data_IF_286911232098
#
_entry.id   IF_286911232098
#
_cell.length_a   1.000
_cell.length_b   1.000
_cell.length_c   1.000
_cell.angle_alpha   90.00
_cell.angle_beta   90.00
_cell.angle_gamma   90.00
#
_symmetry.space_group_name_H-M   'P 1'
#
loop_
_entity.id
_entity.type
_entity.pdbx_description
1 polymer ?
#
# COMPACT_ATOMS: atom_id res chain seq x y z
N UNK A 1 4.27 23.51 8.01
CA UNK A 1 3.68 22.21 7.69
C UNK A 1 4.16 20.89 7.58
N UNK A 2 3.70 19.35 8.42
CA UNK A 2 4.49 18.30 8.56
C UNK A 2 4.77 17.97 7.04
N UNK A 3 5.56 17.39 6.49
CA UNK A 3 5.80 16.92 5.30
C UNK A 3 4.89 15.24 4.77
N UNK A 4 4.12 15.36 3.95
CA UNK A 4 3.19 14.21 3.32
C UNK A 4 3.86 12.86 3.19
N UNK A 5 3.90 12.24 4.14
CA UNK A 5 4.63 10.93 3.25
C UNK A 5 3.85 9.98 3.10
N UNK A 6 3.28 9.23 1.91
CA UNK A 6 2.40 7.87 1.46
C UNK A 6 3.58 6.96 1.13
N UNK A 7 2.97 5.80 1.92
CA UNK A 7 3.86 4.72 1.88
C UNK A 7 2.82 3.53 1.29
N UNK A 8 3.02 2.97 -0.02
CA UNK A 8 2.79 2.26 -0.66
C UNK A 8 3.16 0.32 -0.50
N UNK A 9 2.23 -0.09 0.08
CA UNK A 9 2.66 -1.46 -0.01
C UNK A 9 1.19 -2.17 0.05
N UNK A 10 1.14 -3.68 -1.12
CA UNK A 10 -0.16 -4.18 -1.12
C UNK A 10 -0.58 -5.24 -0.05
N UNK A 11 0.38 -5.62 0.97
CA UNK A 11 0.45 -6.11 2.18
C UNK A 11 0.69 -5.72 3.18
N UNK A 12 0.35 -4.25 3.65
CA UNK A 12 0.47 -3.53 4.67
C UNK A 12 -0.79 -3.74 5.19
N UNK A 13 -1.95 -3.76 4.97
CA UNK A 13 -3.13 -4.15 5.68
C UNK A 13 -3.36 -4.96 6.98
N UNK A 14 -2.39 -5.97 7.28
CA UNK A 14 -2.42 -6.87 8.21
C UNK A 14 -1.25 -6.19 8.96
N UNK A 15 -0.39 -4.98 8.85
CA UNK A 15 0.36 -4.71 9.72
C UNK A 15 -0.48 -3.57 10.92
N UNK A 16 -1.59 -3.11 9.96
CA UNK A 16 -2.54 -2.54 11.21
C UNK A 16 -3.11 -3.31 11.98
N UNK A 17 -4.15 -4.28 12.04
CA UNK A 17 -4.45 -4.91 13.20
C UNK A 17 -3.09 -6.05 14.04
N UNK A 18 -1.82 -6.25 13.60
CA UNK A 18 -0.82 -6.60 14.39
C UNK A 18 0.06 -5.46 14.90
N UNK A 19 -0.40 -4.26 14.60
CA UNK A 19 0.22 -3.28 15.55
C UNK A 19 1.74 -3.49 15.24
N UNK A 20 2.06 -4.26 14.36
CA UNK A 20 3.38 -4.70 13.72
C UNK A 20 3.93 -4.62 11.98
N UNK A 21 5.29 -4.86 12.22
CA UNK A 21 5.71 -4.89 10.86
C UNK A 21 6.69 -3.95 10.20
N UNK A 22 7.07 -3.92 9.28
CA UNK A 22 7.76 -3.32 8.50
C UNK A 22 7.53 -1.60 8.12
N UNK A 23 6.39 -1.76 7.23
CA UNK A 23 5.77 -0.28 7.11
C UNK A 23 5.58 0.70 8.34
N UNK A 24 4.40 -0.55 9.18
CA UNK A 24 4.13 0.29 10.54
C UNK A 24 5.38 0.81 11.18
N UNK A 25 5.65 0.01 11.56
CA UNK A 25 7.31 0.55 12.71
C UNK A 25 7.82 2.25 11.81
N UNK A 26 8.14 2.15 10.05
CA UNK A 26 8.22 3.34 9.42
C UNK A 26 7.41 4.25 9.88
N UNK A 27 6.25 4.55 9.65
CA UNK A 27 5.23 4.91 9.71
C UNK A 27 5.46 5.73 11.36
N UNK A 28 5.51 4.67 12.05
CA UNK A 28 5.68 4.89 13.83
C UNK A 28 6.83 6.47 13.81
N UNK A 29 7.99 5.53 12.95
CA UNK A 29 9.17 6.08 13.24
C UNK A 29 9.21 7.70 12.60
N UNK A 30 8.72 7.60 11.46
CA UNK A 30 8.41 9.33 10.87
C UNK A 30 7.10 10.10 11.35
N UNK A 31 6.04 9.39 12.07
CA UNK A 31 5.29 9.95 13.00
C UNK A 31 6.05 10.81 14.12
N UNK A 32 7.20 9.91 14.54
CA UNK A 32 8.08 10.71 15.71
C UNK A 32 8.94 11.59 15.78
N UNK A 33 9.12 11.42 14.02
CA UNK A 33 10.49 12.71 13.60
C UNK A 33 9.52 13.53 13.00
N UNK A 34 8.24 13.77 13.04
CA UNK A 34 7.54 15.02 13.11
C UNK A 34 6.93 15.26 11.54
N UNK A 35 7.25 13.69 10.56
CA UNK A 35 6.23 13.88 9.65
C UNK A 35 4.76 13.08 9.40
N UNK A 36 3.93 13.43 8.17
CA UNK A 36 2.94 13.23 8.32
C UNK A 36 2.18 11.70 7.28
N UNK A 37 3.24 10.34 7.89
CA UNK A 37 3.07 9.40 6.94
C UNK A 37 1.16 8.82 7.24
N UNK A 38 0.98 8.40 5.29
CA UNK A 38 -0.08 7.84 5.54
C UNK A 38 -0.10 6.41 4.42
N UNK A 39 -0.30 4.80 4.78
CA UNK A 39 -0.23 3.94 4.97
C UNK A 39 -1.28 3.48 3.72
N UNK A 40 -0.67 2.89 2.64
CA UNK A 40 -1.60 2.53 1.70
C UNK A 40 -1.65 1.01 1.49
N UNK A 41 -2.62 0.09 1.74
CA UNK A 41 -2.73 -1.24 1.44
C UNK A 41 -3.74 -2.06 1.13
N UNK A 42 -4.15 -3.02 0.62
CA UNK A 42 -5.05 -3.85 0.04
C UNK A 42 -5.78 -4.24 1.29
N UNK A 43 -7.32 -3.88 0.83
CA UNK A 43 -8.51 -4.42 1.29
C UNK A 43 -9.00 -6.11 1.63
N UNK A 44 -7.93 -6.69 0.90
CA UNK A 44 -8.13 -7.92 0.96
C UNK A 44 -6.96 -8.77 1.62
N UNK A 45 -7.11 -10.01 2.45
CA UNK A 45 -6.17 -10.45 3.55
C UNK A 45 -5.67 -11.24 2.29
N UNK A 46 -3.90 -11.62 2.43
CA UNK A 46 -3.24 -12.21 1.97
C UNK A 46 -3.43 -13.72 1.57
N UNK A 47 -3.57 -13.95 0.49
CA UNK A 47 -3.82 -15.46 0.86
C UNK A 47 -5.04 -16.18 0.83
N UNK A 48 -5.80 -15.44 1.34
CA UNK A 48 -7.49 -15.59 1.78
C UNK A 48 -8.68 -14.93 1.08
N UNK A 49 -9.39 -15.73 0.76
CA UNK A 49 -10.88 -15.46 0.26
C UNK A 49 -11.77 -14.38 1.17
N UNK A 50 -11.43 -13.49 1.96
CA UNK A 50 -11.49 -12.74 2.94
C UNK A 50 -11.20 -10.97 2.62
N UNK A 51 -12.15 -10.35 2.89
CA UNK A 51 -11.56 -9.06 3.49
C UNK A 51 -11.36 -8.56 4.58
N UNK A 52 -10.50 -7.51 4.98
CA UNK A 52 -10.69 -6.62 6.17
C UNK A 52 -11.63 -5.65 7.10
N UNK A 53 -12.48 -5.21 6.13
CA UNK A 53 -13.70 -4.61 6.12
C UNK A 53 -14.73 -5.04 4.74
N UNK A 54 -16.17 -5.41 5.47
CA UNK A 54 -16.88 -5.64 4.26
C UNK A 54 -17.61 -4.47 3.70
N UNK A 55 -17.62 -3.87 2.34
CA UNK A 55 -17.28 -2.20 2.09
C UNK A 55 -17.62 -3.02 0.54
N UNK A 56 -18.27 -2.11 -0.21
CA UNK A 56 -17.90 -1.62 -1.41
C UNK A 56 -17.27 0.02 -2.15
N UNK A 57 -17.21 0.17 -1.06
CA UNK A 57 -16.07 1.60 -1.10
C UNK A 57 -14.69 1.11 -2.09
N UNK A 58 -14.53 2.43 -2.52
CA UNK A 58 -13.35 1.99 -3.69
C UNK A 58 -11.95 1.68 -2.61
N UNK A 59 -11.80 2.70 -0.92
CA UNK A 59 -11.11 2.87 -0.15
C UNK A 59 -11.90 3.29 0.86
N UNK A 60 -11.07 2.81 2.10
CA UNK A 60 -11.53 3.30 3.39
C UNK A 60 -10.67 3.67 4.21
N UNK A 61 -10.23 4.82 5.33
CA UNK A 61 -9.28 4.99 6.01
C UNK A 61 -9.55 4.70 7.27
N UNK A 62 -9.04 3.93 8.01
CA UNK A 62 -8.57 3.63 9.46
C UNK A 62 -7.37 4.34 10.13
N UNK A 63 -7.51 5.10 11.45
CA UNK A 63 -6.53 5.41 11.90
C UNK A 63 -5.70 4.45 12.57
N UNK A 64 -4.55 4.06 12.60
CA UNK A 64 -3.87 3.25 14.11
C UNK A 64 -3.66 4.11 15.24
N UNK A 65 -4.66 4.14 16.00
CA UNK A 65 -4.88 4.89 17.27
C UNK A 65 -3.46 5.42 17.87
N UNK A 66 -2.62 4.16 17.88
CA UNK A 66 -1.28 4.12 19.14
C UNK A 66 -0.40 4.89 17.98
N UNK A 67 -0.17 4.93 16.90
CA UNK A 67 0.57 5.64 16.24
C UNK A 67 0.66 6.84 15.54
N UNK A 68 -0.97 7.25 16.03
CA UNK A 68 -1.97 8.27 15.13
C UNK A 68 -1.73 8.62 13.10
N UNK A 69 -1.49 7.46 12.74
CA UNK A 69 -1.17 7.27 11.39
C UNK A 69 -2.22 6.25 10.09
N UNK A 70 -2.83 7.27 9.30
CA UNK A 70 -3.70 6.64 8.97
C UNK A 70 -3.70 5.64 7.24
N UNK A 71 -4.21 4.73 7.50
CA UNK A 71 -4.17 3.64 6.56
C UNK A 71 -5.29 3.23 5.79
N UNK A 72 -5.17 3.43 4.74
CA UNK A 72 -6.42 3.34 3.64
C UNK A 72 -6.08 2.25 2.85
N UNK A 73 -7.30 1.42 2.95
CA UNK A 73 -7.53 0.07 2.62
C UNK A 73 -8.09 0.00 1.21
N UNK A 74 -7.39 -0.62 0.28
CA UNK A 74 -8.09 0.12 -1.28
C UNK A 74 -8.75 -1.44 -1.31
N UNK A 75 -9.48 -1.26 -2.03
CA UNK A 75 -10.39 -2.51 -2.98
C UNK A 75 -9.63 -3.24 -3.86
N UNK A 76 -9.27 -4.18 -3.30
CA UNK A 76 -8.83 -5.28 -4.63
C UNK A 76 -9.46 -6.52 -4.29
N UNK A 77 -9.89 -7.62 -5.05
CA UNK A 77 -10.50 -9.30 -4.92
C UNK A 77 -9.84 -9.52 -4.00
N UNK A 78 -10.43 -10.92 -3.17
CA UNK A 78 -9.79 -11.79 -2.56
C UNK A 78 -9.38 -13.05 -3.43
N UNK A 79 -8.33 -13.89 -2.55
CA UNK A 79 -7.63 -14.43 -3.55
C UNK A 79 -7.78 -16.05 -2.98
N UNK A 80 -7.39 -16.79 -3.49
CA UNK A 80 -6.88 -17.90 -2.62
C UNK A 80 -5.61 -18.82 -3.05
N UNK A 81 -4.40 -19.15 -2.71
CA UNK A 81 -3.49 -19.88 -3.44
C UNK A 81 -2.17 -19.00 -3.71
N UNK A 82 -1.79 -19.34 -5.10
CA UNK A 82 -1.33 -18.43 -5.78
C UNK A 82 -1.00 -18.33 -7.58
N UNK A 83 -2.13 -18.69 -7.24
CA UNK A 83 -2.25 -18.87 -9.06
C UNK A 83 -2.87 -17.89 -9.78
N UNK A 84 -4.22 -17.60 -11.18
CA UNK A 84 -4.13 -16.61 -11.79
C UNK A 84 -5.16 -15.46 -10.89
N UNK A 85 -5.47 -15.94 -9.83
CA UNK A 85 -6.81 -14.73 -8.64
C UNK A 85 -5.75 -14.14 -8.33
N UNK A 86 -4.47 -14.63 -7.54
CA UNK A 86 -3.64 -13.55 -6.83
C UNK A 86 -3.08 -12.84 -7.99
N UNK A 87 -3.08 -12.97 -8.96
CA UNK A 87 -2.29 -11.68 -10.02
C UNK A 87 -3.39 -10.75 -10.35
N UNK A 88 -4.74 -11.61 -10.49
CA UNK A 88 -5.87 -10.47 -10.45
C UNK A 88 -6.32 -9.44 -9.34
N UNK A 89 -5.50 -9.55 -8.44
CA UNK A 89 -5.84 -8.92 -7.28
C UNK A 89 -4.20 -7.90 -7.32
N UNK A 90 -3.49 -8.61 -7.52
CA UNK A 90 -2.38 -7.51 -7.83
C UNK A 90 -2.64 -6.40 -8.91
N UNK A 91 -3.37 -6.73 -10.29
CA UNK A 91 -3.80 -6.07 -10.90
C UNK A 91 -4.91 -5.08 -10.58
N UNK A 92 -6.06 -5.43 -9.62
CA UNK A 92 -6.73 -4.66 -8.53
C UNK A 92 -6.71 -3.47 -7.64
N UNK A 93 -5.62 -3.99 -7.80
CA UNK A 93 -4.45 -2.97 -6.51
C UNK A 93 -4.16 -1.72 -7.32
N UNK A 94 -3.05 -2.30 -7.80
CA UNK A 94 -2.52 -1.45 -8.96
C UNK A 94 -3.90 -0.80 -9.42
N UNK A 95 -4.53 -0.77 -10.19
CA UNK A 95 -5.60 0.38 -10.54
C UNK A 95 -6.11 0.91 -9.69
N UNK A 96 -6.61 0.45 -8.45
CA UNK A 96 -7.80 1.21 -7.74
C UNK A 96 -6.58 1.86 -6.69
N UNK A 97 -5.22 1.74 -6.65
CA UNK A 97 -4.68 2.64 -5.47
C UNK A 97 -4.14 4.35 -6.04
N UNK A 98 -4.47 3.72 -7.35
CA UNK A 98 -4.16 5.24 -8.48
C UNK A 98 -5.29 6.02 -8.23
N UNK A 99 -6.66 5.40 -8.47
CA UNK A 99 -8.34 6.16 -8.16
C UNK A 99 -8.10 6.48 -6.89
N UNK A 100 -7.74 5.71 -5.70
CA UNK A 100 -7.92 5.71 -4.46
C UNK A 100 -6.91 7.08 -4.03
N UNK A 101 -5.83 7.15 -4.34
CA UNK A 101 -4.53 8.02 -3.95
C UNK A 101 -5.13 8.92 -4.49
N UNK A 102 -5.83 9.80 -6.24
CA UNK A 102 -6.04 10.82 -6.50
C UNK A 102 -7.54 11.10 -5.58
N UNK A 103 -8.28 10.46 -5.46
CA UNK A 103 -9.97 10.32 -4.30
C UNK A 103 -9.10 11.31 -2.78
N UNK A 104 -8.51 10.40 -2.30
CA UNK A 104 -7.59 10.49 -1.18
C UNK A 104 -6.99 12.25 -1.08
N UNK A 105 -6.18 12.27 -2.39
CA UNK A 105 -5.57 13.41 -2.08
C UNK A 105 -6.00 14.87 -2.32
N UNK A 106 -7.39 14.49 -3.36
CA UNK A 106 -8.47 15.54 -3.00
C UNK A 106 -9.14 16.13 -1.58
N UNK A 107 -9.28 15.21 -1.04
CA UNK A 107 -9.90 15.38 0.54
C UNK A 107 -8.71 15.77 2.00
N UNK A 108 -7.26 15.12 1.40
CA UNK A 108 -6.70 15.63 2.30
C UNK A 108 -5.44 16.15 1.87
N UNK A 109 -5.12 16.65 1.14
CA UNK A 109 -4.02 17.19 0.18
C UNK A 109 -3.10 16.12 -0.68
N UNK A 110 -2.21 16.59 -1.26
CA UNK A 110 -1.11 15.80 -1.87
C UNK A 110 -0.13 14.82 -1.14
N UNK A 111 1.19 14.00 -1.33
CA UNK A 111 2.23 13.50 -0.88
C UNK A 111 3.11 14.92 -1.41
N UNK A 112 3.72 14.72 -0.05
CA UNK A 112 5.44 15.81 -0.60
C UNK A 112 6.49 14.07 -1.32
N UNK A 113 6.00 13.02 -0.78
CA UNK A 113 7.01 12.13 -1.55
C UNK A 113 6.27 10.67 -1.09
N UNK A 114 6.29 9.92 -2.04
CA UNK A 114 5.79 8.65 -2.29
C UNK A 114 7.10 7.65 -2.11
N UNK A 115 6.46 6.90 -1.11
CA UNK A 115 7.64 5.11 -0.69
C UNK A 115 6.59 4.58 -1.18
N UNK A 116 6.81 3.50 -2.25
CA UNK A 116 6.49 2.34 -3.40
C UNK A 116 7.33 1.55 -2.74
N UNK A 117 6.75 -0.10 -1.60
CA UNK A 117 7.69 -0.84 -1.44
C UNK A 117 7.07 -2.29 -2.30
N UNK A 118 7.97 -2.97 -3.09
CA UNK A 118 7.52 -4.18 -3.65
C UNK A 118 7.21 -5.27 -2.98
N UNK A 119 6.00 -6.05 -2.93
CA UNK A 119 6.18 -7.54 -3.22
C UNK A 119 6.00 -7.78 -4.25
N UNK A 120 5.39 -7.23 -5.50
CA UNK A 120 5.23 -7.51 -6.57
C UNK A 120 5.83 -6.05 -6.99
N UNK A 121 5.96 -5.62 -8.83
CA UNK A 121 6.39 -4.98 -9.78
C UNK A 121 5.29 -3.75 -9.58
N UNK A 122 4.12 -4.57 -9.70
CA UNK A 122 3.23 -3.38 -9.80
C UNK A 122 2.77 -2.50 -8.68
N UNK A 123 3.29 -2.46 -7.77
CA UNK A 123 3.43 -1.48 -6.39
C UNK A 123 4.16 -0.39 -7.04
N UNK A 124 5.38 -0.63 -7.11
CA UNK A 124 6.45 0.37 -7.62
C UNK A 124 6.00 1.11 -8.76
N UNK A 125 5.55 0.25 -9.87
CA UNK A 125 4.74 1.15 -11.12
C UNK A 125 3.98 2.22 -10.85
N UNK A 126 2.88 1.76 -9.72
CA UNK A 126 2.14 2.57 -9.40
C UNK A 126 2.62 3.88 -8.63
N UNK A 127 3.65 3.46 -7.53
CA UNK A 127 4.04 4.82 -7.14
C UNK A 127 4.76 5.41 -8.25
N UNK A 128 5.61 5.54 -9.11
CA UNK A 128 6.08 6.07 -9.63
C UNK A 128 5.38 6.84 -10.53
N UNK A 129 4.08 6.22 -11.33
CA UNK A 129 3.06 7.21 -11.85
C UNK A 129 2.42 8.19 -11.00
N UNK A 130 2.02 8.23 -10.10
CA UNK A 130 1.59 8.57 -8.94
C UNK A 130 2.44 9.89 -8.52
N UNK A 131 3.94 9.73 -8.23
CA UNK A 131 4.60 10.51 -8.34
C UNK A 131 4.90 11.52 -9.48
N UNK A 132 5.25 11.35 -10.18
CA UNK A 132 4.85 11.85 -11.76
C UNK A 132 3.72 12.34 -11.93
N UNK A 133 2.29 12.26 -11.68
CA UNK A 133 1.50 13.28 -11.86
C UNK A 133 0.71 14.21 -10.60
N UNK A 134 1.46 13.86 -9.29
CA UNK A 134 1.81 14.66 -8.13
C UNK A 134 2.51 15.68 -8.21
N UNK A 135 3.86 15.59 -9.13
CA UNK A 135 4.86 15.95 -9.47
C UNK A 135 5.93 16.06 -8.17
N UNK A 136 6.26 15.02 -7.58
CA UNK A 136 6.86 14.64 -5.98
C UNK A 136 7.97 13.34 -6.35
N UNK A 137 8.75 13.23 -5.77
CA UNK A 137 9.53 12.17 -5.18
C UNK A 137 9.31 10.61 -5.09
N UNK A 138 9.42 10.00 -5.93
CA UNK A 138 9.19 8.36 -5.21
C UNK A 138 10.49 7.85 -5.00
N UNK A 139 10.50 7.44 -3.86
CA UNK A 139 11.36 6.30 -3.47
C UNK A 139 10.68 4.71 -3.33
N UNK A 140 11.73 3.82 -4.28
CA UNK A 140 11.53 2.52 -4.58
C UNK A 140 11.80 1.47 -3.63
N UNK A 141 11.43 1.02 -3.23
CA UNK A 141 11.97 -0.29 -2.18
C UNK A 141 11.65 -1.54 -2.66
N UNK A 142 12.79 -2.24 -3.08
CA UNK A 142 13.04 -3.49 -3.98
C UNK A 142 12.99 -4.30 -3.10
N UNK A 143 12.19 -5.04 -2.23
CA UNK A 143 12.35 -6.50 -1.54
C UNK A 143 12.39 -7.78 -1.69
N UNK A 144 11.78 -7.95 -3.36
CA UNK A 144 12.21 -9.32 -4.07
C UNK A 144 12.10 -9.18 -5.25
N UNK A 145 13.21 -9.54 -6.03
CA UNK A 145 14.09 -9.33 -7.25
C UNK A 145 13.44 -10.19 -8.47
N UNK A 146 12.19 -9.94 -8.39
CA UNK A 146 11.41 -10.31 -9.58
C UNK A 146 12.52 -10.09 -11.05
N UNK A 147 12.21 -11.22 -11.75
CA UNK A 147 11.62 -12.57 -11.74
C UNK A 147 12.70 -13.58 -11.31
N UNK A 148 13.87 -13.12 -10.66
CA UNK A 148 14.72 -13.80 -9.94
C UNK A 148 14.32 -14.92 -8.69
N UNK A 149 13.29 -14.03 -8.13
CA UNK A 149 12.44 -14.64 -6.64
C UNK A 149 11.30 -16.04 -7.08
N UNK A 150 11.31 -16.38 -8.34
CA UNK A 150 10.27 -16.82 -8.53
C UNK A 150 11.31 -18.05 -9.44
N UNK A 151 12.71 -18.00 -9.50
CA UNK A 151 12.95 -19.34 -10.30
C UNK A 151 13.39 -20.27 -9.02
N UNK A 152 13.92 -19.58 -7.65
CA UNK A 152 14.28 -20.68 -6.86
C UNK A 152 12.70 -21.84 -6.08
N UNK A 153 11.43 -21.68 -6.62
CA UNK A 153 10.76 -21.93 -6.31
C UNK A 153 9.81 -22.78 -7.24
N UNK A 154 10.78 -23.26 -8.61
CA UNK A 154 10.91 -24.28 -9.68
C UNK A 154 11.29 -25.38 -9.63
N UNK A 155 12.19 -25.58 -8.62
CA UNK A 155 12.73 -26.86 -8.56
C UNK A 155 11.68 -28.31 -8.04
#
# INVERSE_FOLDING_TARGET
MNTNIWILNHYASDMYFDQGGRHYNFAKNLRRAGYAPVVFGANSKHGKAERFFETDALWEEHVAEEIGTPFVFVRARTYTGNGKQRVLNMIDFYRNVKKAAKEYAAQHGKPDVIFASSVHPLTLVAGLQLAKQFGVKCVCEVRDLWPESIVVYSD
#
